data_IF_254095922078
#
_entry.id   IF_254095922078
#
_cell.length_a   1.000
_cell.length_b   1.000
_cell.length_c   1.000
_cell.angle_alpha   90.00
_cell.angle_beta   90.00
_cell.angle_gamma   90.00
#
_symmetry.space_group_name_H-M   'P 1'
#
loop_
_entity.id
_entity.type
_entity.pdbx_description
1 polymer ?
#
# COMPACT_ATOMS: atom_id res chain seq x y z
N UNK A 1 -18.07 18.20 -48.31
CA UNK A 1 -17.07 17.35 -47.50
C UNK A 1 -16.90 17.97 -46.06
N UNK A 2 -17.90 16.95 -45.27
CA UNK A 2 -17.61 17.29 -43.74
C UNK A 2 -16.12 16.52 -43.52
N UNK A 3 -15.71 17.22 -43.02
CA UNK A 3 -14.05 16.58 -41.91
C UNK A 3 -14.68 15.87 -40.39
N UNK A 4 -14.74 14.92 -40.55
CA UNK A 4 -15.04 14.49 -38.81
C UNK A 4 -13.68 14.48 -37.82
N UNK A 5 -13.96 15.49 -36.89
CA UNK A 5 -13.05 15.86 -35.91
C UNK A 5 -12.78 14.45 -34.70
N UNK A 6 -11.71 13.70 -34.72
CA UNK A 6 -11.15 12.88 -34.14
C UNK A 6 -10.95 13.48 -32.68
N UNK A 7 -12.30 13.46 -31.88
CA UNK A 7 -11.85 13.95 -30.25
C UNK A 7 -11.15 12.37 -29.53
N UNK A 8 -9.50 12.29 -29.56
CA UNK A 8 -8.80 11.53 -28.76
C UNK A 8 -9.58 11.22 -27.15
N UNK A 9 -10.35 10.87 -26.61
CA UNK A 9 -10.85 10.37 -25.58
C UNK A 9 -9.44 9.81 -24.79
N UNK A 10 -8.49 10.62 -24.00
CA UNK A 10 -7.74 10.10 -23.05
C UNK A 10 -8.66 9.04 -22.10
N UNK A 11 -8.46 7.73 -21.80
CA UNK A 11 -8.85 7.36 -21.06
C UNK A 11 -8.13 7.14 -19.53
N UNK A 12 -8.60 7.73 -18.87
CA UNK A 12 -8.11 7.96 -17.32
C UNK A 12 -7.99 6.51 -16.60
N UNK A 13 -7.41 5.71 -16.70
CA UNK A 13 -7.47 4.63 -15.97
C UNK A 13 -6.99 4.91 -14.38
N UNK A 14 -7.95 5.16 -13.62
CA UNK A 14 -7.79 5.48 -12.12
C UNK A 14 -7.78 4.02 -11.88
N UNK A 15 -6.90 2.97 -11.39
CA UNK A 15 -6.33 2.05 -11.09
C UNK A 15 -6.87 2.40 -9.15
N UNK A 16 -8.19 2.00 -9.19
CA UNK A 16 -9.21 1.86 -7.65
C UNK A 16 -7.48 0.80 -6.90
N UNK A 17 -7.01 1.85 -5.80
CA UNK A 17 -6.41 0.97 -4.99
C UNK A 17 -7.25 0.38 -3.92
N UNK A 18 -7.25 -1.31 -3.72
CA UNK A 18 -8.32 -2.17 -3.77
C UNK A 18 -7.34 -1.84 -1.88
N UNK A 19 -8.30 -1.55 -0.85
CA UNK A 19 -7.76 -1.95 0.66
C UNK A 19 -8.71 -3.00 0.73
N UNK A 20 -7.45 -3.88 2.56
CA UNK A 20 -7.88 -5.05 2.95
C UNK A 20 -7.56 -4.43 4.64
N UNK A 21 -8.96 -4.81 5.23
CA UNK A 21 -8.94 -4.76 6.66
C UNK A 21 -8.21 -5.65 7.67
N UNK A 22 -6.99 -5.82 7.87
CA UNK A 22 -5.98 -6.81 8.61
C UNK A 22 -6.35 -6.26 9.81
N UNK A 23 -6.28 -7.51 11.14
CA UNK A 23 -6.13 -7.48 12.11
C UNK A 23 -4.88 -8.58 12.41
N UNK A 24 -4.01 -7.35 13.92
CA UNK A 24 -2.55 -8.36 14.01
C UNK A 24 -2.44 -8.54 15.36
N UNK A 25 -1.90 -9.55 15.71
CA UNK A 25 -1.54 -9.69 17.28
C UNK A 25 -0.23 -9.11 17.77
N UNK A 26 0.50 -8.19 18.31
CA UNK A 26 1.68 -7.83 18.75
C UNK A 26 1.21 -7.84 20.40
N UNK A 27 3.06 -7.96 20.47
CA UNK A 27 3.68 -7.97 22.31
C UNK A 27 2.51 -6.17 22.25
N UNK A 28 2.31 -5.96 23.73
CA UNK A 28 2.22 -4.74 23.99
C UNK A 28 3.07 -4.22 23.49
N UNK A 29 4.47 -3.94 24.70
CA UNK A 29 5.42 -2.99 24.22
C UNK A 29 5.54 -2.42 22.51
N UNK A 30 5.18 -3.29 21.72
CA UNK A 30 5.28 -2.83 20.52
C UNK A 30 4.34 -2.07 20.02
N UNK A 31 2.83 -1.96 20.39
CA UNK A 31 1.95 -1.48 20.02
C UNK A 31 2.10 0.07 20.75
N UNK A 32 2.82 -0.05 22.28
CA UNK A 32 3.59 1.27 22.65
C UNK A 32 4.15 2.03 22.36
N UNK A 33 5.56 1.50 21.31
CA UNK A 33 6.48 2.33 20.61
C UNK A 33 5.93 2.21 19.59
N UNK A 34 4.66 1.94 18.80
CA UNK A 34 4.56 2.67 17.88
C UNK A 34 3.22 3.71 17.98
N UNK A 35 2.80 3.49 19.25
CA UNK A 35 2.21 4.74 20.00
C UNK A 35 2.77 5.96 20.13
N UNK A 36 4.16 5.57 20.83
CA UNK A 36 4.93 7.14 21.12
C UNK A 36 5.52 7.41 19.74
N UNK A 37 6.07 6.55 19.05
CA UNK A 37 6.77 6.90 17.61
C UNK A 37 5.29 7.99 16.85
N UNK A 38 3.98 7.27 16.92
CA UNK A 38 2.91 8.33 16.10
C UNK A 38 2.74 9.69 16.67
N UNK A 39 3.03 9.82 18.03
CA UNK A 39 2.99 11.05 18.79
C UNK A 39 4.16 11.78 18.47
N UNK A 40 5.45 11.00 18.58
CA UNK A 40 6.48 12.69 17.85
C UNK A 40 6.55 12.94 16.33
N UNK A 41 6.04 12.04 15.71
CA UNK A 41 6.24 12.03 14.09
C UNK A 41 5.02 12.24 13.45
N UNK A 42 3.67 12.65 14.58
CA UNK A 42 2.71 13.16 13.54
C UNK A 42 1.82 12.29 13.20
N UNK A 43 2.24 10.80 12.80
CA UNK A 43 2.40 10.29 11.53
C UNK A 43 0.58 9.21 12.12
N UNK A 44 0.13 8.52 11.27
CA UNK A 44 -1.13 7.34 12.25
C UNK A 44 -0.54 6.41 12.19
N UNK A 45 -0.71 5.21 13.03
CA UNK A 45 -0.39 4.05 13.78
C UNK A 45 -0.39 2.90 12.36
N UNK A 46 -1.02 3.17 11.50
CA UNK A 46 -1.06 2.17 10.05
C UNK A 46 -0.32 2.98 9.56
N UNK A 47 0.11 3.88 9.02
CA UNK A 47 0.76 4.73 7.87
C UNK A 47 2.35 3.35 8.30
N UNK A 48 2.45 4.30 9.95
CA UNK A 48 4.04 3.31 10.55
C UNK A 48 4.03 1.90 9.60
N UNK A 49 2.70 1.37 10.41
CA UNK A 49 2.62 -0.51 10.16
C UNK A 49 2.86 -0.35 8.92
N UNK A 50 2.27 0.12 7.68
CA UNK A 50 2.37 -0.45 6.35
C UNK A 50 3.59 -0.18 6.15
N UNK A 51 4.15 0.83 6.10
CA UNK A 51 5.57 1.53 5.75
C UNK A 51 6.68 0.30 6.43
N UNK A 52 6.52 -0.39 7.68
CA UNK A 52 7.68 -0.89 7.91
C UNK A 52 7.29 -2.23 7.42
N UNK A 53 6.30 -2.82 7.26
CA UNK A 53 5.80 -4.18 6.46
C UNK A 53 6.30 -4.07 4.89
N UNK A 54 6.14 -2.94 4.38
CA UNK A 54 6.30 -2.42 3.02
C UNK A 54 7.82 -2.56 3.20
N UNK A 55 8.72 -2.29 3.74
CA UNK A 55 10.55 -2.09 3.91
C UNK A 55 11.06 -3.32 4.10
N UNK A 56 10.02 -3.92 5.05
CA UNK A 56 10.77 -5.50 5.17
C UNK A 56 10.52 -6.55 4.12
N UNK A 57 9.16 -6.30 3.39
CA UNK A 57 8.38 -6.97 1.96
C UNK A 57 10.43 -6.75 1.04
N UNK A 58 10.82 -5.55 0.71
CA UNK A 58 11.70 -5.01 0.06
C UNK A 58 12.81 -5.41 0.15
N UNK A 59 13.14 -5.70 1.73
CA UNK A 59 14.65 -5.89 1.96
C UNK A 59 14.34 -7.54 1.75
N UNK A 60 13.10 -8.64 1.32
CA UNK A 60 13.30 -9.76 0.99
C UNK A 60 12.79 -10.22 -0.54
N UNK A 61 13.10 -8.90 -1.08
CA UNK A 61 13.04 -8.87 -2.59
C UNK A 61 11.69 -9.05 -3.02
N UNK A 62 10.41 -8.80 -2.54
CA UNK A 62 8.97 -8.52 -2.74
C UNK A 62 9.19 -6.98 -3.23
N UNK A 63 7.84 -7.03 -4.10
CA UNK A 63 7.44 -5.58 -4.40
C UNK A 63 6.05 -5.22 -3.68
N UNK A 64 6.28 -4.76 -2.05
CA UNK A 64 5.12 -4.34 -1.59
C UNK A 64 3.87 -3.46 -2.83
N UNK A 65 4.19 -3.17 -3.68
CA UNK A 65 3.17 -1.88 -4.58
C UNK A 65 2.71 -2.64 -5.57
N UNK A 66 3.10 -3.88 -5.97
CA UNK A 66 2.10 -5.22 -6.79
C UNK A 66 2.49 -5.90 -6.74
N UNK A 67 1.05 -6.67 -6.84
CA UNK A 67 0.24 -7.26 -6.55
C UNK A 67 1.11 -8.72 -6.90
N UNK A 68 1.37 -9.78 -6.21
CA UNK A 68 2.01 -10.97 -6.43
C UNK A 68 1.18 -11.65 -7.53
N UNK A 69 2.01 -11.91 -8.81
CA UNK A 69 1.60 -12.57 -9.78
C UNK A 69 1.27 -13.75 -9.92
N UNK A 70 1.55 -14.57 -8.82
CA UNK A 70 1.56 -15.85 -8.85
C UNK A 70 2.08 -16.34 -6.99
N UNK A 71 1.47 -17.01 -6.34
CA UNK A 71 1.93 -17.39 -4.96
C UNK A 71 1.69 -18.74 -5.40
N UNK A 72 2.71 -19.70 -6.06
CA UNK A 72 2.68 -20.88 -5.89
C UNK A 72 3.41 -21.52 -4.52
N UNK A 73 2.19 -21.69 -3.06
CA UNK A 73 2.30 -21.96 -2.35
C UNK A 73 2.65 -24.07 -2.51
N UNK A 74 3.68 -24.63 -2.94
CA UNK A 74 4.27 -25.74 -2.45
C UNK A 74 3.76 -26.40 -1.30
#
# INVERSE_FOLDING_TARGET
>A
MSTKTTKKQSTQFSTKIQTTRVTYVVPEIIDKNVEIYSAISGRQKHDIVTEALASYLQSKGLQPHKAPSSVNYD
#
